data_IF_488417086290
#
_entry.id   IF_488417086290
#
_cell.length_a   1.000
_cell.length_b   1.000
_cell.length_c   1.000
_cell.angle_alpha   90.00
_cell.angle_beta   90.00
_cell.angle_gamma   90.00
#
_symmetry.space_group_name_H-M   'P 1'
#
loop_
_entity.id
_entity.type
_entity.pdbx_description
1 polymer ?
#
# COMPACT_ATOMS: atom_id res chain seq x y z
N UNK A 1 3.80 -15.15 -27.42
CA UNK A 1 3.56 -15.12 -26.16
C UNK A 1 2.69 -13.92 -25.62
N UNK A 2 1.43 -14.34 -25.07
CA UNK A 2 0.68 -13.45 -24.65
C UNK A 2 0.86 -13.40 -23.29
N UNK A 3 1.52 -11.76 -22.77
CA UNK A 3 1.54 -11.50 -20.99
C UNK A 3 0.29 -10.83 -20.80
N UNK A 4 -0.45 -11.63 -20.21
CA UNK A 4 -1.17 -11.07 -18.99
C UNK A 4 -1.00 -10.28 -18.18
N UNK A 5 -1.15 -8.92 -18.18
CA UNK A 5 -1.05 -7.81 -17.08
C UNK A 5 -2.64 -7.76 -16.46
N UNK A 6 -1.88 -8.30 -14.53
CA UNK A 6 -2.77 -8.06 -13.88
C UNK A 6 -3.91 -6.89 -13.51
N UNK A 7 -4.96 -6.05 -13.62
CA UNK A 7 -5.76 -4.84 -13.35
C UNK A 7 -5.64 -4.31 -11.66
N UNK A 8 -4.71 -3.83 -11.47
CA UNK A 8 -5.08 -2.81 -10.64
C UNK A 8 -6.32 -2.29 -9.47
N UNK A 9 -6.74 -3.25 -8.68
CA UNK A 9 -7.56 -3.56 -7.95
C UNK A 9 -8.31 -4.77 -6.90
N UNK A 10 -7.82 -5.64 -7.39
CA UNK A 10 -8.12 -7.12 -6.48
C UNK A 10 -8.13 -7.17 -5.17
N UNK A 11 -9.06 -6.77 -4.73
CA UNK A 11 -9.33 -7.46 -2.81
C UNK A 11 -9.20 -9.42 -3.22
N UNK A 12 -9.20 -10.14 -1.89
CA UNK A 12 -9.86 -11.56 -1.97
C UNK A 12 -10.60 -12.16 -2.90
N UNK A 13 -11.85 -11.78 -2.12
CA UNK A 13 -12.87 -11.81 -3.43
C UNK A 13 -13.05 -11.87 -4.48
N UNK A 14 -11.85 -11.22 -5.21
CA UNK A 14 -12.19 -11.13 -7.06
C UNK A 14 -11.73 -12.10 -7.13
N UNK A 15 -11.12 -12.58 -6.66
CA UNK A 15 -9.94 -14.12 -7.45
C UNK A 15 -11.31 -15.42 -7.02
N UNK A 16 -11.13 -15.88 -8.18
CA UNK A 16 -12.40 -17.07 -8.78
C UNK A 16 -13.54 -16.35 -10.17
N UNK A 17 -12.98 -15.55 -10.70
CA UNK A 17 -13.90 -15.14 -12.17
C UNK A 17 -13.38 -16.41 -13.43
N UNK A 18 -14.07 -16.74 -13.88
CA UNK A 18 -14.29 -17.21 -14.96
C UNK A 18 -13.57 -16.31 -15.99
N UNK A 19 -12.25 -16.06 -16.83
CA UNK A 19 -12.33 -15.44 -17.68
C UNK A 19 -12.21 -16.50 -19.27
N UNK A 20 -12.83 -16.12 -19.85
CA UNK A 20 -12.90 -16.37 -21.50
C UNK A 20 -11.73 -15.55 -22.53
N UNK A 21 -10.96 -16.28 -22.85
CA UNK A 21 -10.00 -16.04 -24.13
C UNK A 21 -10.85 -16.32 -25.11
N UNK A 22 -11.02 -15.07 -26.19
CA UNK A 22 -11.23 -14.69 -27.39
C UNK A 22 -10.46 -14.54 -28.30
N UNK A 23 -10.58 -15.55 -29.61
CA UNK A 23 -9.84 -15.36 -30.61
C UNK A 23 -9.95 -14.42 -31.46
N UNK A 24 -8.79 -13.58 -31.51
CA UNK A 24 -9.16 -12.51 -32.51
C UNK A 24 -9.32 -12.47 -33.74
N UNK A 25 -8.96 -13.83 -34.12
CA UNK A 25 -9.16 -14.57 -35.41
C UNK A 25 -10.41 -15.27 -36.28
N UNK A 26 -11.77 -14.71 -35.33
CA UNK A 26 -13.22 -14.28 -35.45
C UNK A 26 -13.81 -15.84 -35.24
N UNK A 27 -13.21 -16.93 -35.42
CA UNK A 27 -13.56 -17.69 -34.79
C UNK A 27 -14.10 -17.90 -33.62
N UNK A 28 -15.45 -18.11 -33.09
CA UNK A 28 -16.24 -18.46 -31.80
C UNK A 28 -15.98 -19.83 -31.05
N UNK A 29 -14.66 -20.07 -30.48
CA UNK A 29 -14.03 -20.82 -29.97
C UNK A 29 -13.56 -19.91 -28.90
N UNK A 30 -14.76 -19.97 -27.50
CA UNK A 30 -14.42 -19.69 -26.72
C UNK A 30 -14.16 -20.81 -25.76
N UNK A 31 -12.38 -20.54 -25.22
CA UNK A 31 -12.18 -21.63 -24.67
C UNK A 31 -11.90 -21.04 -23.23
N UNK A 32 -12.75 -21.39 -22.32
CA UNK A 32 -12.36 -21.64 -19.95
C UNK A 32 -11.06 -21.41 -20.23
N UNK A 33 -10.50 -20.71 -20.15
CA UNK A 33 -9.00 -20.69 -19.67
C UNK A 33 -8.80 -20.48 -18.01
N UNK A 34 -8.54 -21.91 -17.62
CA UNK A 34 -8.28 -21.53 -16.14
C UNK A 34 -7.18 -20.69 -15.60
N UNK A 35 -7.32 -19.52 -14.79
CA UNK A 35 -6.43 -18.98 -14.24
C UNK A 35 -5.67 -19.76 -13.56
N UNK A 36 -3.86 -19.03 -13.80
CA UNK A 36 -3.16 -19.58 -12.21
C UNK A 36 -3.80 -19.33 -11.23
N UNK A 37 -4.10 -20.70 -10.22
CA UNK A 37 -4.44 -20.85 -8.98
C UNK A 37 -4.36 -20.17 -7.97
N UNK A 38 -2.69 -19.29 -8.11
CA UNK A 38 -1.90 -18.57 -7.59
C UNK A 38 -1.93 -16.56 -8.09
N UNK A 39 -2.33 -15.83 -7.03
CA UNK A 39 -1.78 -14.57 -7.68
C UNK A 39 0.06 -14.61 -7.55
N UNK A 40 0.57 -14.34 -9.12
CA UNK A 40 2.01 -13.91 -9.10
C UNK A 40 2.37 -12.81 -8.73
N UNK A 41 2.92 -12.51 -7.29
CA UNK A 41 3.37 -11.84 -5.96
C UNK A 41 4.85 -10.87 -7.32
N UNK A 42 4.72 -9.94 -7.74
CA UNK A 42 6.26 -9.31 -9.08
C UNK A 42 5.80 -8.39 -7.81
N UNK A 43 7.40 -7.84 -8.05
CA UNK A 43 7.89 -6.55 -7.87
C UNK A 43 6.97 -5.30 -8.05
N UNK A 44 6.48 -5.29 -9.69
CA UNK A 44 5.65 -4.35 -9.97
C UNK A 44 4.20 -4.66 -9.66
N UNK A 45 3.67 -5.75 -9.73
CA UNK A 45 1.85 -5.54 -8.94
C UNK A 45 2.27 -4.99 -7.87
N UNK A 46 3.49 -5.26 -6.69
CA UNK A 46 3.84 -5.02 -5.32
C UNK A 46 3.53 -3.70 -5.24
N UNK A 47 4.26 -2.96 -5.99
CA UNK A 47 4.65 -1.34 -6.35
C UNK A 47 3.69 -0.84 -6.27
N UNK A 48 2.74 -1.11 -7.68
CA UNK A 48 1.24 -0.70 -8.01
C UNK A 48 0.41 -0.62 -6.66
N UNK A 49 0.28 -1.74 -5.67
CA UNK A 49 -0.57 -1.73 -4.50
C UNK A 49 0.20 -0.46 -3.34
N UNK A 50 1.54 -0.78 -3.43
CA UNK A 50 2.26 -0.01 -2.31
C UNK A 50 1.98 1.57 -2.70
N UNK A 51 1.60 1.93 -4.09
CA UNK A 51 1.60 3.63 -4.34
C UNK A 51 -0.37 3.74 -3.52
N UNK A 52 -1.04 2.89 -3.95
CA UNK A 52 -2.17 3.32 -3.28
C UNK A 52 -1.85 3.09 -1.50
N UNK A 53 -1.43 1.90 -0.97
CA UNK A 53 -1.42 1.59 0.33
C UNK A 53 -1.17 3.09 1.15
N UNK A 54 0.35 3.30 0.87
CA UNK A 54 1.06 4.72 1.57
C UNK A 54 0.66 5.71 1.29
N UNK A 55 -0.30 6.32 0.33
CA UNK A 55 -1.07 6.84 -0.01
C UNK A 55 -2.27 7.16 1.16
N UNK A 56 -2.95 6.16 1.69
CA UNK A 56 -3.82 6.00 2.54
C UNK A 56 -3.49 6.08 3.82
N UNK A 57 -1.88 5.28 4.12
CA UNK A 57 -1.34 5.41 5.24
C UNK A 57 -1.00 6.94 6.05
N UNK A 58 -0.66 7.50 4.80
CA UNK A 58 0.63 9.01 5.37
C UNK A 58 -0.99 10.28 5.08
N UNK A 59 -2.31 9.35 4.38
CA UNK A 59 -3.23 10.40 4.71
C UNK A 59 -3.93 10.24 6.31
N UNK A 60 -3.25 10.84 7.00
CA UNK A 60 -3.68 10.62 8.82
C UNK A 60 -5.16 12.13 9.02
N UNK A 61 -6.27 11.02 9.08
CA UNK A 61 -6.91 11.72 9.49
C UNK A 61 -7.14 11.98 10.88
N UNK A 62 -6.95 13.06 11.66
CA UNK A 62 -7.05 13.55 12.81
C UNK A 62 -7.78 13.52 13.72
N UNK A 63 -9.34 13.79 12.61
CA UNK A 63 -10.78 13.87 13.00
C UNK A 63 -10.90 13.02 13.74
N UNK A 64 -10.53 11.52 13.20
CA UNK A 64 -11.19 10.03 13.86
C UNK A 64 -10.25 9.38 13.97
N UNK A 65 -8.84 9.11 14.65
CA UNK A 65 -7.89 8.57 14.43
C UNK A 65 -8.03 6.59 14.78
N UNK A 66 -9.40 6.88 15.57
CA UNK A 66 -10.14 5.46 15.86
C UNK A 66 -10.16 4.56 14.38
N UNK A 67 -10.72 5.30 13.84
CA UNK A 67 -11.49 4.89 12.39
C UNK A 67 -10.33 4.78 11.49
N UNK A 68 -9.75 5.97 11.78
CA UNK A 68 -7.60 6.09 10.95
C UNK A 68 -7.42 4.32 11.44
N UNK A 69 -6.90 3.74 12.06
CA UNK A 69 -6.58 2.66 12.54
C UNK A 69 -7.50 1.36 12.03
N UNK A 70 -8.95 1.46 12.29
CA UNK A 70 -9.30 0.67 11.38
C UNK A 70 -9.29 0.36 10.23
N UNK A 71 -9.20 1.46 9.37
CA UNK A 71 -9.29 1.65 7.92
C UNK A 71 -7.79 1.04 7.82
N UNK A 72 -6.40 1.47 7.98
CA UNK A 72 -5.21 0.86 7.71
C UNK A 72 -5.16 -0.24 8.08
N UNK A 73 -5.23 -0.98 9.66
CA UNK A 73 -4.72 -2.06 9.93
C UNK A 73 -5.01 -3.39 8.99
N UNK A 74 -5.27 -3.30 8.08
CA UNK A 74 -5.41 -4.56 7.16
C UNK A 74 -4.96 -4.55 6.16
N UNK A 75 -3.89 -3.54 6.14
CA UNK A 75 -2.39 -3.59 5.31
C UNK A 75 -0.95 -3.81 6.05
N UNK A 76 -1.60 -4.29 7.59
CA UNK A 76 0.01 -4.91 8.05
C UNK A 76 -0.29 -5.74 8.75
N UNK A 77 0.83 -6.55 8.84
CA UNK A 77 0.88 -7.87 9.69
C UNK A 77 0.69 -7.79 10.86
N UNK A 78 -0.23 -8.35 11.45
CA UNK A 78 -0.57 -8.03 13.42
C UNK A 78 0.21 -8.01 13.99
N UNK A 79 1.16 -8.40 14.09
CA UNK A 79 2.25 -8.52 15.20
C UNK A 79 2.87 -6.88 15.08
N UNK A 80 3.26 -5.93 13.97
CA UNK A 80 4.26 -4.99 13.49
C UNK A 80 2.73 -3.94 13.56
N UNK A 81 1.70 -4.04 13.60
CA UNK A 81 0.80 -3.43 13.45
C UNK A 81 0.58 -2.72 14.95
N UNK A 82 0.42 -3.12 16.27
CA UNK A 82 0.99 -2.90 17.20
C UNK A 82 1.95 -1.67 17.55
N UNK A 83 3.18 -1.81 16.74
CA UNK A 83 3.74 -1.07 16.92
C UNK A 83 3.93 0.40 16.17
N UNK A 84 3.30 -0.04 14.96
CA UNK A 84 3.03 1.13 13.88
C UNK A 84 1.54 1.97 14.45
N UNK A 85 0.69 1.27 15.14
CA UNK A 85 -0.05 2.34 16.25
C UNK A 85 0.65 3.53 17.44
N UNK A 86 1.79 3.31 17.81
CA UNK A 86 2.25 3.60 18.97
C UNK A 86 3.16 4.48 18.32
N UNK A 87 3.72 4.57 16.77
CA UNK A 87 4.34 5.61 16.37
C UNK A 87 3.35 6.96 15.71
N UNK A 88 2.37 6.36 15.04
CA UNK A 88 1.33 7.26 14.87
C UNK A 88 0.56 7.62 15.50
N UNK A 89 0.61 7.27 16.72
CA UNK A 89 -0.05 8.17 18.10
C UNK A 89 0.15 8.73 18.24
N UNK A 90 1.59 9.18 18.39
CA UNK A 90 2.56 9.86 18.81
C UNK A 90 2.66 10.84 18.18
N UNK A 91 2.60 10.60 16.78
CA UNK A 91 2.78 11.84 15.41
C UNK A 91 1.42 12.57 15.12
N UNK A 92 0.45 11.72 16.02
CA UNK A 92 -1.11 12.43 15.87
C UNK A 92 -1.26 13.48 16.95
N UNK A 93 -0.65 13.04 17.83
CA UNK A 93 -0.77 14.12 19.11
C UNK A 93 -0.10 14.91 18.95
N UNK A 94 1.38 15.08 18.16
CA UNK A 94 2.18 15.81 18.07
C UNK A 94 1.31 17.41 17.18
N UNK A 95 0.92 16.80 16.07
CA UNK A 95 0.13 17.58 14.83
C UNK A 95 -0.78 18.07 15.72
N UNK A 96 -2.00 17.59 16.31
CA UNK A 96 -2.76 17.73 17.55
C UNK A 96 -2.49 19.21 18.37
N UNK A 97 -1.37 18.50 18.84
CA UNK A 97 -0.90 19.89 19.80
C UNK A 97 0.27 21.13 18.99
N UNK A 98 0.40 20.87 17.57
CA UNK A 98 0.92 22.24 16.82
C UNK A 98 0.36 23.08 15.98
N UNK A 99 -1.76 22.56 15.59
CA UNK A 99 -2.37 23.26 15.46
C UNK A 99 -2.05 22.71 13.87
N UNK A 100 -1.00 21.82 13.30
CA UNK A 100 -0.77 21.32 12.01
C UNK A 100 -1.80 20.14 11.59
N UNK A 101 -2.08 20.27 10.65
CA UNK A 101 -3.06 19.13 9.51
C UNK A 101 -2.50 18.75 8.57
N UNK A 102 -2.12 17.15 8.30
CA UNK A 102 -1.95 16.73 7.40
C UNK A 102 -2.99 16.62 6.69
N UNK A 103 -3.34 17.09 5.07
CA UNK A 103 -4.45 17.04 4.66
C UNK A 103 -4.89 15.68 3.64
N UNK A 104 -3.48 15.51 3.00
CA UNK A 104 -3.43 14.60 1.74
C UNK A 104 -1.75 14.55 1.62
N UNK A 105 -1.63 12.58 1.31
CA UNK A 105 -0.17 12.50 0.74
C UNK A 105 -0.33 12.05 -0.81
N UNK A 106 0.81 12.51 -1.30
CA UNK A 106 0.77 12.38 -3.05
C UNK A 106 2.11 11.08 -3.07
N UNK A 107 1.85 10.15 -3.56
CA UNK A 107 2.99 8.99 -3.84
C UNK A 107 4.11 9.83 -5.04
N UNK A 108 5.22 10.27 -5.34
CA UNK A 108 5.48 11.34 -6.71
C UNK A 108 6.04 10.70 -7.74
N UNK A 109 6.52 9.22 -7.48
CA UNK A 109 7.30 8.30 -7.81
C UNK A 109 7.02 7.21 -7.80
N UNK A 110 6.90 6.17 -8.76
CA UNK A 110 6.68 5.11 -8.85
C UNK A 110 7.64 4.24 -7.33
N UNK A 111 6.97 2.77 -6.48
CA UNK A 111 7.87 2.74 -5.66
C UNK A 111 8.72 1.73 -6.16
N UNK A 112 10.42 1.79 -5.90
CA UNK A 112 10.90 1.45 -6.15
C UNK A 112 11.74 0.55 -5.39
N UNK A 113 11.88 -0.69 -6.09
CA UNK A 113 12.11 -2.52 -5.82
C UNK A 113 13.82 -1.88 -5.18
N UNK A 114 14.03 -2.40 -3.84
CA UNK A 114 15.58 -2.24 -3.65
C UNK A 114 16.08 -3.55 -3.82
N UNK A 115 15.02 -4.70 -3.17
CA UNK A 115 15.76 -6.39 -3.20
C UNK A 115 14.38 -6.74 -2.62
N UNK A 116 14.69 -8.57 -2.39
CA UNK A 116 13.87 -9.04 -1.43
C UNK A 116 15.07 -9.83 -0.42
N UNK A 117 14.89 -10.49 0.70
CA UNK A 117 15.21 -10.71 1.59
C UNK A 117 14.39 -12.30 1.56
N UNK A 118 15.25 -13.49 1.53
CA UNK A 118 14.57 -14.63 1.47
C UNK A 118 15.10 -15.71 2.96
N UNK A 119 15.76 -15.10 3.61
CA UNK A 119 16.35 -15.79 4.75
C UNK A 119 15.35 -15.98 5.32
N UNK A 120 13.66 -15.45 5.37
CA UNK A 120 12.66 -16.19 6.19
C UNK A 120 11.82 -17.32 5.25
N UNK A 121 11.08 -17.52 6.31
CA UNK A 121 10.28 -18.54 5.69
C UNK A 121 9.48 -17.79 4.25
N UNK A 122 8.98 -16.96 4.82
CA UNK A 122 8.27 -16.12 3.80
C UNK A 122 9.10 -14.91 2.64
N UNK A 123 9.46 -14.86 1.67
CA UNK A 123 10.14 -13.64 1.23
C UNK A 123 9.81 -12.24 1.56
N UNK A 124 10.45 -11.64 1.96
CA UNK A 124 10.32 -9.94 2.63
C UNK A 124 10.78 -8.94 1.40
N UNK A 125 9.66 -8.14 0.60
CA UNK A 125 10.52 -7.31 -0.34
C UNK A 125 10.88 -6.16 0.26
N UNK A 126 11.32 -5.60 -0.04
CA UNK A 126 11.76 -4.06 0.68
C UNK A 126 11.59 -2.85 -1.09
N UNK A 127 11.05 -2.08 -0.66
CA UNK A 127 10.65 -0.50 -1.42
C UNK A 127 10.82 0.30 -0.79
N UNK A 128 11.55 1.33 -1.63
CA UNK A 128 11.29 2.58 -1.61
C UNK A 128 10.34 3.80 -2.16
N UNK A 129 9.50 4.19 -1.32
CA UNK A 129 8.75 5.50 -1.65
C UNK A 129 9.30 6.58 -1.21
N UNK A 130 8.92 7.68 -2.09
CA UNK A 130 8.85 9.09 -2.18
C UNK A 130 7.65 9.80 -2.67
N UNK A 131 7.03 10.15 -1.93
CA UNK A 131 5.69 11.72 -1.64
C UNK A 131 5.69 13.01 -0.98
N UNK A 132 4.78 13.41 -0.97
CA UNK A 132 4.88 15.03 -0.66
C UNK A 132 3.67 15.13 -0.21
N UNK A 133 3.73 15.47 1.37
CA UNK A 133 2.43 16.09 1.61
C UNK A 133 1.83 17.22 1.44
N UNK A 134 0.91 17.38 1.54
CA UNK A 134 -0.22 18.67 2.39
C UNK A 134 -0.22 19.16 3.38
N UNK A 135 0.36 20.07 4.27
CA UNK A 135 -0.17 20.82 5.64
C UNK A 135 -1.09 21.63 5.28
N UNK A 136 -2.04 21.85 6.66
CA UNK A 136 -3.06 22.75 6.80
C UNK A 136 -3.12 22.81 8.09
N UNK A 137 -2.67 24.45 8.46
CA UNK A 137 -2.98 25.09 10.05
C UNK A 137 -3.03 26.57 10.16
N UNK A 138 -3.19 27.26 11.17
CA UNK A 138 -2.88 28.25 11.69
C UNK A 138 -2.20 28.48 11.63
N UNK A 139 -1.48 28.86 11.07
CA UNK A 139 0.10 29.86 10.35
C UNK A 139 -0.05 31.14 10.75
N UNK A 140 -0.63 31.73 11.82
CA UNK A 140 -0.23 32.77 12.58
C UNK A 140 1.36 33.61 12.14
N UNK A 141 2.49 32.61 12.01
CA UNK A 141 3.62 33.28 12.05
C UNK A 141 4.74 33.17 10.57
N UNK A 142 3.81 32.44 9.31
CA UNK A 142 4.58 32.35 8.49
C UNK A 142 3.58 32.62 7.02
N UNK A 143 4.14 33.14 6.32
CA UNK A 143 4.21 33.86 4.71
C UNK A 143 3.53 32.78 4.21
N UNK A 144 3.74 31.40 3.91
CA UNK A 144 3.20 30.17 3.50
C UNK A 144 2.51 29.81 3.80
N UNK A 145 1.08 29.92 2.77
CA UNK A 145 0.54 29.15 2.96
C UNK A 145 -0.30 28.09 2.77
N UNK A 146 0.89 27.70 2.30
CA UNK A 146 0.46 25.37 1.96
C UNK A 146 1.90 25.36 1.80
N UNK A 147 3.16 25.28 2.25
CA UNK A 147 4.34 24.34 1.81
C UNK A 147 4.24 22.74 2.06
N UNK A 148 4.30 22.45 0.48
CA UNK A 148 4.53 20.84 0.23
C UNK A 148 5.75 20.69 1.38
N UNK A 149 5.71 19.21 2.01
CA UNK A 149 7.06 18.65 2.21
C UNK A 149 7.28 17.03 1.56
N UNK A 150 8.42 16.82 1.88
CA UNK A 150 8.59 15.51 1.03
C UNK A 150 9.02 14.37 2.36
N UNK A 151 8.54 13.25 1.97
CA UNK A 151 8.68 12.28 2.93
C UNK A 151 9.35 11.09 2.05
N UNK A 152 10.46 10.25 2.53
CA UNK A 152 11.14 8.80 2.06
C UNK A 152 10.14 7.98 3.10
N UNK A 153 9.86 6.57 2.49
CA UNK A 153 9.42 5.66 3.45
C UNK A 153 9.78 4.74 2.67
N UNK A 154 10.67 3.88 3.61
CA UNK A 154 10.97 2.26 4.01
C UNK A 154 9.98 1.14 3.90
N UNK A 155 9.63 0.57 2.99
CA UNK A 155 8.49 -0.45 3.11
C UNK A 155 9.01 -1.76 3.23
N UNK A 156 9.06 -2.69 4.08
CA UNK A 156 9.20 -4.43 3.59
C UNK A 156 7.84 -4.86 3.98
N UNK A 157 7.43 -5.79 2.58
CA UNK A 157 6.37 -6.10 2.73
C UNK A 157 6.49 -8.03 2.59
N UNK A 158 5.59 -8.97 2.90
CA UNK A 158 5.61 -9.93 2.95
C UNK A 158 4.23 -10.58 2.00
N UNK A 159 3.93 -11.98 1.69
CA UNK A 159 3.28 -12.16 0.98
C UNK A 159 1.87 -12.54 2.49
N UNK A 160 0.89 -11.78 2.43
CA UNK A 160 -0.62 -12.35 3.90
C UNK A 160 -0.54 -13.67 3.64
N UNK A 161 -0.88 -14.25 4.65
CA UNK A 161 -1.62 -15.65 4.84
C UNK A 161 -2.96 -15.07 4.74
N UNK A 162 -3.66 -16.01 3.67
CA UNK A 162 -5.18 -15.49 3.50
C UNK A 162 -5.98 -17.24 4.19
N UNK A 163 -6.67 -17.16 4.13
CA UNK A 163 -7.79 -18.21 4.44
C UNK A 163 -7.39 -19.74 3.80
N UNK A 164 -6.88 -20.56 4.57
CA UNK A 164 -7.00 -22.24 3.89
C UNK A 164 -5.32 -21.89 3.01
N UNK A 165 -5.00 -21.97 3.43
CA UNK A 165 -3.04 -21.77 3.13
C UNK A 165 -3.05 -20.88 1.52
N UNK A 166 -3.94 -19.95 1.16
CA UNK A 166 -3.94 -19.18 -0.76
C UNK A 166 -3.61 -17.77 0.38
N UNK A 167 -2.85 -17.35 -0.87
CA UNK A 167 -2.38 -15.94 -0.36
C UNK A 167 -3.61 -14.56 -0.48
N UNK A 168 -3.26 -13.77 0.11
CA UNK A 168 -4.55 -13.33 0.14
C UNK A 168 -4.24 -11.61 -0.36
N UNK A 169 -2.49 -11.50 -0.68
CA UNK A 169 -2.09 -10.27 -0.94
C UNK A 169 -0.64 -9.98 -0.63
N UNK A 170 -0.40 -8.80 -0.07
CA UNK A 170 0.59 -8.27 0.51
C UNK A 170 0.13 -7.98 2.35
N UNK A 171 1.03 -8.22 3.02
CA UNK A 171 1.50 -7.35 4.31
C UNK A 171 2.53 -6.67 4.70
N UNK A 172 1.98 -5.50 5.22
CA UNK A 172 3.42 -4.93 5.16
C UNK A 172 4.00 -5.25 6.99
N UNK A 173 5.10 -5.54 7.07
CA UNK A 173 6.18 -6.13 8.16
C UNK A 173 6.97 -5.39 8.70
N UNK A 174 7.63 -3.79 8.01
CA UNK A 174 8.45 -2.75 8.06
C UNK A 174 7.85 -1.33 7.42
N UNK A 175 8.01 -0.16 8.23
CA UNK A 175 7.17 0.65 7.78
C UNK A 175 8.29 1.91 8.58
N UNK A 176 9.02 2.65 7.66
CA UNK A 176 9.72 3.75 8.07
C UNK A 176 9.57 4.77 7.30
N UNK A 177 9.38 5.92 8.15
CA UNK A 177 9.49 7.29 7.70
C UNK A 177 10.45 7.83 7.73
N UNK A 178 11.49 8.61 6.73
CA UNK A 178 12.33 9.47 6.93
C UNK A 178 11.70 10.76 6.92
N UNK A 179 12.21 11.91 7.27
CA UNK A 179 11.52 13.23 7.25
C UNK A 179 12.90 14.02 7.10
#
# INVERSE_FOLDING_TARGET
MCFYIYLQGDIAKDFKRDIYSVSLSGEKNLRKIETLDQAILTATTISTSLKKTVSKIETLKLSDIGEYFENVSPFFEKSFFSKFMQDKSAEAQFLLNSDVRVTSFVVTEDPVFVGVDISQPRPIWLFHVKGNYMRDGVFSKRTDRSTFGEKTIWVSVQESVGQNGNPAGIEIVNYEVIM
#
